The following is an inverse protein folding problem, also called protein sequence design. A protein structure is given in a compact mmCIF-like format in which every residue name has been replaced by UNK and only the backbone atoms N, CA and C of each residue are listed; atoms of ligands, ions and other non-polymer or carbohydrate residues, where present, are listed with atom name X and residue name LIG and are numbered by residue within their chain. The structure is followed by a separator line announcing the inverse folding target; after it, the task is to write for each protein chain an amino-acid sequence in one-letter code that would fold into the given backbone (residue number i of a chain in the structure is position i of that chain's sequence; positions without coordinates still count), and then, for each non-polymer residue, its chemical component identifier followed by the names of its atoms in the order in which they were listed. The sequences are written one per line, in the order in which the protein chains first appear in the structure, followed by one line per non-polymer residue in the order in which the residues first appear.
data_IF_677452935342
#
_entry.id   IF_677452935342
#
_cell.length_a   1.000
_cell.length_b   1.000
_cell.length_c   1.000
_cell.angle_alpha   90.00
_cell.angle_beta   90.00
_cell.angle_gamma   90.00
#
_symmetry.space_group_name_H-M   'P 1'
#
loop_
_entity.id
_entity.type
_entity.pdbx_description
1 polymer ?
#
# COMPACT_ATOMS: atom_id res chain seq x y z
N UNK A 1 14.20 4.90 8.95
CA UNK A 1 13.04 4.49 8.86
C UNK A 1 11.98 4.39 10.34
N UNK A 2 10.92 4.87 10.11
CA UNK A 2 10.35 5.00 11.88
C UNK A 2 9.09 5.01 11.59
N UNK A 3 7.96 4.03 12.66
CA UNK A 3 6.57 3.51 12.73
C UNK A 3 6.33 4.98 13.82
N UNK A 4 5.55 5.77 13.00
CA UNK A 4 4.38 6.45 14.59
C UNK A 4 2.92 6.22 14.59
N UNK A 5 2.62 6.60 15.53
CA UNK A 5 1.49 6.85 16.08
C UNK A 5 0.46 8.01 15.21
N UNK A 6 -0.69 7.33 14.39
CA UNK A 6 -1.55 8.61 14.10
C UNK A 6 -1.74 9.51 15.02
N UNK A 7 -2.11 10.59 14.81
CA UNK A 7 -2.37 11.88 15.41
C UNK A 7 -3.85 12.19 15.01
N UNK A 8 -4.65 12.60 14.97
CA UNK A 8 -6.04 12.95 15.03
C UNK A 8 -5.97 14.11 14.11
N UNK A 9 -5.64 14.19 13.24
CA UNK A 9 -5.51 16.10 12.23
C UNK A 9 -4.45 15.64 10.93
N UNK A 10 -3.55 14.72 11.23
CA UNK A 10 -2.93 14.52 10.25
C UNK A 10 -3.29 13.64 8.81
N UNK A 11 -2.79 14.51 7.60
CA UNK A 11 -4.06 13.91 6.05
C UNK A 11 -3.13 12.09 5.55
N UNK A 12 -2.15 12.05 6.11
CA UNK A 12 -0.95 11.23 5.70
C UNK A 12 -1.01 9.84 5.73
N UNK A 13 -0.89 9.21 5.56
CA UNK A 13 -0.22 7.52 5.34
C UNK A 13 0.71 7.21 5.90
N UNK A 14 2.08 7.90 4.87
CA UNK A 14 3.28 8.07 4.55
C UNK A 14 4.23 9.31 4.46
N UNK A 15 5.26 9.71 4.53
CA UNK A 15 5.91 10.63 4.16
C UNK A 15 7.73 10.53 4.07
N UNK A 16 7.85 10.43 3.05
CA UNK A 16 9.22 10.56 3.07
C UNK A 16 10.14 12.69 3.43
N UNK A 17 10.89 12.32 3.90
CA UNK A 17 11.88 13.90 4.49
C UNK A 17 13.12 13.56 4.08
N UNK A 18 13.63 14.61 3.43
CA UNK A 18 14.96 14.65 3.53
C UNK A 18 15.24 15.27 4.57
N UNK A 19 16.66 15.22 5.22
CA UNK A 19 17.58 15.58 6.27
C UNK A 19 18.37 16.30 5.92
N UNK A 20 18.96 17.14 6.67
CA UNK A 20 20.02 18.36 6.15
C UNK A 20 21.49 17.69 6.33
N UNK A 21 21.29 16.43 6.54
CA UNK A 21 22.92 15.24 6.61
C UNK A 21 22.51 14.97 5.23
N UNK A 22 22.10 14.79 4.42
CA UNK A 22 21.73 14.21 2.91
C UNK A 22 20.91 12.46 3.26
N UNK A 23 20.42 12.37 4.52
CA UNK A 23 19.74 10.92 5.02
C UNK A 23 18.46 11.13 4.52
N UNK A 24 17.08 9.95 4.47
CA UNK A 24 16.07 9.84 4.10
C UNK A 24 15.47 9.58 5.30
N UNK A 25 14.32 10.24 5.61
CA UNK A 25 13.24 9.79 6.45
C UNK A 25 12.07 9.20 5.68
N UNK A 26 11.83 8.03 6.14
CA UNK A 26 10.30 7.35 5.49
C UNK A 26 9.56 7.28 6.65
N UNK A 27 8.55 7.80 7.42
CA UNK A 27 7.58 8.22 8.35
C UNK A 27 6.54 7.12 7.60
N UNK A 28 5.57 5.82 8.43
CA UNK A 28 4.67 5.81 8.54
C UNK A 28 3.55 6.19 9.36
N UNK A 29 2.38 6.20 9.11
CA UNK A 29 1.49 6.45 10.58
C UNK A 29 0.12 5.15 9.89
N UNK A 30 0.10 4.48 11.35
CA UNK A 30 -1.07 3.75 11.00
C UNK A 30 -2.51 3.67 10.94
N UNK A 31 -2.93 5.00 10.38
CA UNK A 31 -4.02 5.30 10.04
C UNK A 31 -5.76 4.73 9.90
N UNK A 32 -5.18 3.98 9.23
CA UNK A 32 -6.17 2.76 8.78
C UNK A 32 -5.73 1.39 9.18
N UNK A 33 -5.03 1.24 10.10
CA UNK A 33 -4.63 -0.28 10.74
C UNK A 33 -4.27 -1.60 9.95
N UNK A 34 -5.16 -1.55 8.68
CA UNK A 34 -5.06 -3.01 8.01
C UNK A 34 -3.81 -3.33 7.17
N UNK A 35 -2.83 -4.06 7.15
CA UNK A 35 -1.84 -4.43 6.58
C UNK A 35 -1.66 -3.99 5.49
N UNK A 36 -2.40 -4.38 4.63
CA UNK A 36 -2.73 -3.92 2.97
C UNK A 36 -2.71 -3.04 2.99
N UNK A 37 -3.05 -2.23 3.20
CA UNK A 37 -3.29 -0.34 3.11
C UNK A 37 -1.66 -0.05 3.49
N UNK A 38 -1.22 -0.61 4.46
CA UNK A 38 0.42 -0.08 5.27
C UNK A 38 1.20 -0.67 4.02
N UNK A 39 1.36 -1.96 4.13
CA UNK A 39 2.23 -2.45 2.92
C UNK A 39 1.85 -1.59 1.58
N UNK A 40 0.74 -1.31 1.25
CA UNK A 40 0.44 -0.66 -0.07
C UNK A 40 1.53 0.79 0.00
N UNK A 41 0.92 1.52 0.74
CA UNK A 41 1.23 2.91 1.25
C UNK A 41 3.04 2.69 1.56
N UNK A 42 3.49 1.69 2.18
CA UNK A 42 4.94 1.71 2.54
C UNK A 42 5.54 1.46 0.97
N UNK A 43 5.35 0.66 0.07
CA UNK A 43 6.01 0.59 -1.58
C UNK A 43 5.54 2.09 -1.97
N UNK A 44 4.38 2.40 -1.86
CA UNK A 44 4.14 3.36 -2.65
C UNK A 44 5.03 4.75 -2.33
N UNK A 45 5.47 5.29 -1.26
CA UNK A 45 6.35 6.02 -1.06
C UNK A 45 8.04 5.49 -1.34
N UNK A 46 8.46 3.93 -1.41
CA UNK A 46 9.43 3.29 -1.70
C UNK A 46 9.77 4.16 -3.46
N UNK A 47 8.42 3.75 -4.33
CA UNK A 47 8.07 4.23 -5.61
C UNK A 47 8.97 5.77 -5.94
N UNK A 48 7.85 6.60 -4.81
CA UNK A 48 8.63 7.94 -5.20
C UNK A 48 10.38 8.53 -5.22
N UNK A 49 10.84 7.27 -4.34
CA UNK A 49 12.20 6.94 -3.61
C UNK A 49 12.91 6.43 -5.57
N UNK A 50 12.37 5.15 -5.61
CA UNK A 50 13.13 4.71 -7.12
C UNK A 50 12.76 5.89 -8.32
N UNK A 51 11.53 6.31 -8.11
CA UNK A 51 11.38 7.09 -9.53
C UNK A 51 12.12 8.70 -9.44
N UNK A 52 12.69 8.93 -8.38
CA UNK A 52 13.48 10.07 -8.47
C UNK A 52 12.32 11.37 -8.29
N UNK A 53 11.44 11.55 -7.88
CA UNK A 53 9.92 12.41 -7.35
C UNK A 53 9.90 12.31 -5.91
N UNK A 54 10.84 12.36 -5.27
CA UNK A 54 10.88 13.10 -3.55
C UNK A 54 10.82 14.43 -3.87
N UNK A 55 9.91 15.11 -3.81
CA UNK A 55 10.00 16.47 -3.67
C UNK A 55 9.41 16.91 -2.32
N UNK A 56 10.53 17.93 -1.55
CA UNK A 56 9.96 18.19 -0.12
C UNK A 56 8.73 18.59 0.09
N UNK A 57 7.49 17.60 -0.31
CA UNK A 57 6.36 17.92 -0.63
C UNK A 57 5.61 17.54 1.13
N UNK A 58 5.91 19.00 2.11
CA UNK A 58 4.74 19.14 2.71
C UNK A 58 3.52 19.81 1.38
N UNK A 59 2.49 18.09 1.21
CA UNK A 59 1.17 17.70 0.40
C UNK A 59 0.45 19.83 0.06
N UNK A 60 1.25 20.47 -1.26
CA UNK A 60 0.28 21.05 -1.73
C UNK A 60 0.17 21.08 -3.18
N UNK A 61 -1.18 21.04 -3.20
CA UNK A 61 -1.96 20.44 -4.24
C UNK A 61 -1.48 21.36 -5.27
N UNK A 62 -0.72 21.29 -6.55
CA UNK A 62 -1.05 21.95 -8.05
C UNK A 62 0.09 20.46 -8.54
N UNK A 63 -1.49 20.53 -9.36
CA UNK A 63 -1.32 19.61 -11.34
C UNK A 63 0.01 19.20 -11.50
N UNK A 64 1.23 18.58 -10.76
CA UNK A 64 1.56 17.47 -11.08
C UNK A 64 1.77 16.25 -10.86
N UNK A 65 0.53 16.15 -9.94
CA UNK A 65 0.40 15.07 -9.11
C UNK A 65 -0.10 13.73 -9.58
N UNK A 66 -0.41 14.17 -10.74
CA UNK A 66 -1.23 12.59 -11.59
C UNK A 66 0.09 11.51 -12.23
N UNK A 67 0.99 11.88 -12.58
CA UNK A 67 1.82 10.71 -13.29
C UNK A 67 3.38 9.98 -12.10
N UNK A 68 3.83 11.58 -11.24
CA UNK A 68 4.09 10.19 -9.99
C UNK A 68 3.32 9.67 -9.28
N UNK A 69 2.70 9.94 -9.07
CA UNK A 69 1.46 8.97 -7.45
C UNK A 69 1.27 8.35 -8.58
N UNK A 70 0.44 7.87 -10.17
CA UNK A 70 0.19 6.41 -10.59
C UNK A 70 2.02 5.84 -11.33
N UNK A 71 3.11 6.31 -11.22
CA UNK A 71 4.03 5.63 -11.23
C UNK A 71 4.80 5.22 -9.72
N UNK A 72 4.38 5.66 -8.85
CA UNK A 72 4.74 5.13 -6.85
C UNK A 72 3.88 3.92 -6.84
N UNK A 73 1.90 4.43 -7.40
CA UNK A 73 1.12 3.23 -7.27
C UNK A 73 1.08 1.89 -8.13
N UNK A 74 1.91 2.02 -9.31
CA UNK A 74 2.11 1.27 -10.06
C UNK A 74 3.37 0.67 -9.96
N UNK A 75 4.38 0.91 -9.10
CA UNK A 75 5.45 0.33 -8.25
C UNK A 75 4.90 -0.32 -7.70
N UNK A 76 4.35 0.01 -6.56
CA UNK A 76 3.67 -0.53 -5.16
C UNK A 76 3.02 -1.60 -5.77
N UNK A 77 1.77 -1.82 -6.20
CA UNK A 77 0.88 -2.59 -7.02
C UNK A 77 2.07 -4.06 -7.86
N UNK A 78 2.90 -3.93 -8.27
CA UNK A 78 3.54 -5.16 -9.25
C UNK A 78 4.54 -5.48 -8.15
N UNK A 79 4.83 -4.58 -7.38
CA UNK A 79 5.90 -4.75 -6.15
C UNK A 79 5.27 -5.99 -5.10
N UNK A 80 3.83 -5.96 -4.85
CA UNK A 80 3.18 -6.41 -3.58
C UNK A 80 2.69 -7.55 -4.30
N UNK A 81 2.30 -7.55 -5.71
CA UNK A 81 1.92 -8.82 -6.42
C UNK A 81 2.24 -8.66 -8.19
N UNK A 82 2.95 -9.68 -8.27
CA UNK A 82 3.13 -9.79 -9.95
C UNK A 82 2.00 -9.48 -10.72
N UNK A 83 2.19 -8.85 -11.45
CA UNK A 83 1.10 -7.85 -12.66
C UNK A 83 0.23 -9.38 -13.50
N UNK A 84 1.45 -9.80 -13.98
CA UNK A 84 0.75 -10.91 -15.08
C UNK A 84 -0.28 -12.32 -14.39
N UNK A 85 0.53 -12.55 -13.20
CA UNK A 85 -0.50 -13.35 -12.27
C UNK A 85 -1.50 -12.64 -11.93
N UNK A 86 -1.54 -11.74 -11.62
CA UNK A 86 -2.54 -11.10 -10.90
C UNK A 86 -3.85 -10.50 -12.03
N UNK A 87 -3.26 -9.81 -13.22
CA UNK A 87 -4.15 -10.24 -14.31
C UNK A 87 -4.38 -11.67 -14.71
N UNK A 88 -4.13 -12.44 -14.57
CA UNK A 88 -4.39 -13.82 -15.13
C UNK A 88 -5.53 -14.54 -14.15
N UNK A 89 -5.07 -14.01 -12.83
CA UNK A 89 -6.13 -14.37 -11.59
C UNK A 89 -7.45 -13.74 -11.68
N UNK A 90 -7.81 -12.09 -12.03
CA UNK A 90 -8.58 -11.61 -11.84
C UNK A 90 -9.64 -11.65 -13.37
N UNK A 91 -9.06 -12.25 -14.65
CA UNK A 91 -9.88 -12.66 -15.67
C UNK A 91 -10.37 -14.02 -15.90
N UNK A 92 -9.70 -14.79 -14.58
CA UNK A 92 -10.53 -16.32 -13.92
C UNK A 92 -11.61 -15.96 -13.24
N UNK A 93 -11.67 -15.21 -12.62
CA UNK A 93 -12.71 -14.33 -12.10
C UNK A 93 -13.52 -15.26 -10.52
N UNK A 94 -12.63 -16.50 -10.50
CA UNK A 94 -12.92 -16.97 -9.14
C UNK A 94 -12.54 -16.18 -8.41
N UNK A 95 -13.15 -15.40 -7.37
CA UNK A 95 -12.91 -14.55 -6.05
C UNK A 95 -13.62 -15.44 -4.68
N UNK A 96 -13.57 -16.83 -4.53
CA UNK A 96 -13.95 -17.58 -3.68
C UNK A 96 -12.67 -17.36 -2.70
N UNK A 97 -12.87 -17.73 -1.66
CA UNK A 97 -11.64 -17.46 -0.31
C UNK A 97 -10.62 -18.76 -0.65
N UNK A 98 -11.09 -19.82 -1.30
CA UNK A 98 -10.20 -21.36 -1.38
C UNK A 98 -9.20 -20.67 -2.72
N UNK A 99 -9.78 -20.03 -3.41
CA UNK A 99 -8.79 -19.65 -5.00
C UNK A 99 -7.98 -18.39 -4.28
N UNK A 100 -8.46 -17.81 -3.60
CA UNK A 100 -7.27 -16.46 -2.99
C UNK A 100 -6.67 -16.99 -2.28
N UNK A 101 -6.55 -17.93 -1.08
CA UNK A 101 -5.39 -18.32 -0.76
C UNK A 101 -4.54 -19.14 -1.41
N UNK A 102 -5.15 -19.82 -2.39
CA UNK A 102 -4.14 -20.60 -3.34
C UNK A 102 -3.19 -19.63 -4.20
N UNK A 103 -3.68 -18.91 -4.95
CA UNK A 103 -3.08 -18.26 -5.41
C UNK A 103 -1.95 -17.50 -5.10
N UNK A 104 -2.26 -17.01 -3.76
CA UNK A 104 -1.49 -16.11 -2.14
C UNK A 104 -0.22 -17.19 -1.73
N UNK A 105 -0.43 -18.69 -2.08
CA UNK A 105 0.26 -19.07 -1.58
C UNK A 105 1.52 -19.68 -2.89
N UNK A 106 0.92 -19.52 -3.41
CA UNK A 106 1.81 -19.74 -4.95
C UNK A 106 2.57 -18.39 -5.48
N UNK A 107 2.29 -17.40 -5.25
CA UNK A 107 2.83 -15.77 -5.23
C UNK A 107 3.53 -15.95 -3.57
N UNK A 108 3.74 -16.71 -3.07
CA UNK A 108 4.17 -16.13 -1.72
C UNK A 108 3.94 -15.16 -1.40
N UNK A 109 2.69 -14.65 -0.93
CA UNK A 109 1.90 -13.33 -0.57
C UNK A 109 0.97 -13.65 0.68
N UNK A 110 1.20 -12.27 1.37
CA UNK A 110 -0.49 -12.93 2.41
C UNK A 110 -2.08 -12.80 1.76
N UNK A 111 -2.54 -13.31 2.12
CA UNK A 111 -3.83 -13.25 1.80
C UNK A 111 -4.68 -11.93 1.60
N UNK A 112 -4.36 -11.24 2.63
CA UNK A 112 -4.81 -9.86 2.99
C UNK A 112 -4.16 -8.69 2.00
N UNK A 113 -2.67 -9.11 1.36
CA UNK A 113 -2.61 -8.10 -0.05
C UNK A 113 -3.36 -8.13 -0.87
N UNK A 114 -3.90 -9.46 -1.55
CA UNK A 114 -4.54 -10.08 -2.82
C UNK A 114 -6.02 -9.19 -2.22
N UNK A 115 -6.40 -9.79 -1.37
CA UNK A 115 -7.69 -9.51 -0.90
C UNK A 115 -8.21 -7.97 -0.92
N UNK A 116 -7.06 -7.31 -0.30
CA UNK A 116 -7.10 -5.87 -0.48
C UNK A 116 -6.94 -4.97 -1.66
N UNK A 117 -6.08 -5.52 -2.74
CA UNK A 117 -6.20 -5.01 -4.36
C UNK A 117 -7.11 -5.50 -4.84
N UNK A 118 -8.25 -6.28 -4.84
CA UNK A 118 -9.31 -6.71 -5.20
C UNK A 118 -10.72 -6.10 -4.42
N UNK A 119 -10.48 -5.61 -3.27
CA UNK A 119 -11.24 -4.65 -2.82
C UNK A 119 -11.09 -3.08 -3.44
N UNK A 120 -9.67 -3.26 -3.89
CA UNK A 120 -9.87 -1.30 -4.35
C UNK A 120 -10.04 -1.84 -5.96
N UNK A 121 -9.98 -2.36 -6.54
CA UNK A 121 -10.02 -2.87 -7.78
C UNK A 121 -11.43 -3.40 -7.96
N UNK A 122 -12.20 -2.98 -7.02
CA UNK A 122 -13.80 -3.25 -7.20
C UNK A 122 -14.17 -4.66 -7.69
N UNK A 123 -13.59 -5.63 -7.64
CA UNK A 123 -13.67 -7.35 -7.86
C UNK A 123 -14.66 -7.66 -6.54
N UNK A 124 -14.19 -7.24 -5.32
CA UNK A 124 -14.85 -7.88 -3.95
C UNK A 124 -15.33 -6.42 -3.30
N UNK A 125 -16.61 -6.30 -2.84
CA UNK A 125 -16.90 -5.39 -1.73
C UNK A 125 -16.02 -5.60 -0.52
N UNK A 126 -15.56 -4.56 0.01
CA UNK A 126 -14.89 -4.03 1.24
C UNK A 126 -15.51 -4.51 2.83
N UNK A 127 -16.51 -5.51 2.86
CA UNK A 127 -17.22 -6.42 3.41
C UNK A 127 -16.77 -8.00 3.28
N UNK A 128 -16.41 -8.41 2.51
CA UNK A 128 -15.89 -9.42 1.98
C UNK A 128 -15.06 -9.90 2.62
N UNK A 129 -14.85 -10.96 2.90
CA UNK A 129 -13.11 -11.29 3.71
C UNK A 129 -12.39 -10.14 4.83
N UNK A 130 -13.38 -9.38 5.25
CA UNK A 130 -12.75 -8.83 6.08
C UNK A 130 -12.08 -9.18 7.69
N UNK A 131 -12.33 -10.78 7.87
CA UNK A 131 -11.57 -11.34 8.72
C UNK A 131 -10.49 -11.97 8.56
N UNK A 132 -10.39 -11.89 7.62
CA UNK A 132 -9.01 -11.88 6.57
C UNK A 132 -7.83 -11.07 7.02
N UNK A 133 -8.16 -10.35 7.31
CA UNK A 133 -7.43 -8.78 6.91
C UNK A 133 -6.68 -8.72 8.25
N UNK A 134 -5.21 -8.81 8.59
CA UNK A 134 -4.61 -8.37 9.78
C UNK A 134 -4.34 -6.75 9.72
N UNK A 135 -4.69 -6.36 11.04
CA UNK A 135 -4.71 -5.25 11.46
C UNK A 135 -3.30 -4.75 12.29
N UNK A 136 -2.91 -3.62 12.07
CA UNK A 136 -1.55 -3.27 13.29
C UNK A 136 -2.20 -2.23 14.30
N UNK A 137 -2.09 -2.53 15.51
CA UNK A 137 -2.03 -1.65 16.53
C UNK A 137 -0.74 -1.42 16.79
N UNK A 138 -0.19 -0.05 17.22
CA UNK A 138 0.98 0.33 17.55
C UNK A 138 0.11 0.61 19.42
N UNK A 139 0.88 -0.51 20.17
CA UNK A 139 0.58 -0.71 21.09
C UNK A 139 0.97 0.77 22.49
N UNK A 140 0.07 1.35 22.92
CA UNK A 140 0.42 2.19 24.13
C UNK A 140 1.04 1.68 25.25
N UNK A 141 2.49 2.49 25.43
CA UNK A 141 3.15 2.41 26.71
C UNK A 141 1.67 3.49 27.76
#
# INVERSE_FOLDING_TARGET
FSIVKHFAGAPVQGVIKNNNDGTLSLIMTTRYKYADVFWFSFFHEIGHIVNGDIEDKLIDYDFTENEAEDRADKFAENTLINAKEYDSFVKKGDYSLPHIKQFCAEQNIPPYILIGRLQRDEHLEYYRYSGEKVRYELGGD
#
